data_IF_615213935928
#
_entry.id   IF_615213935928
#
_cell.length_a   1.000
_cell.length_b   1.000
_cell.length_c   1.000
_cell.angle_alpha   90.00
_cell.angle_beta   90.00
_cell.angle_gamma   90.00
#
_symmetry.space_group_name_H-M   'P 1'
#
loop_
_entity.id
_entity.type
_entity.pdbx_description
1 polymer ?
#
# COMPACT_ATOMS: atom_id res chain seq x y z
N UNK A 1 8.47 10.04 9.15
CA UNK A 1 9.23 9.50 8.29
C UNK A 1 7.71 9.66 7.30
N UNK A 2 8.76 10.49 5.96
CA UNK A 2 7.66 10.39 5.03
C UNK A 2 7.63 9.67 3.85
N UNK A 3 6.09 9.22 3.52
CA UNK A 3 5.42 8.11 3.03
C UNK A 3 5.32 8.57 1.90
N UNK A 4 5.22 7.41 1.04
CA UNK A 4 4.32 7.19 -0.23
C UNK A 4 2.63 7.73 -0.05
N UNK A 5 2.03 8.24 -1.16
CA UNK A 5 0.76 8.53 -1.02
C UNK A 5 -0.21 7.59 -2.20
N UNK A 6 0.76 6.97 -2.48
CA UNK A 6 -0.21 6.41 -3.73
C UNK A 6 0.69 4.64 -3.21
N UNK A 7 -0.34 3.37 -3.13
CA UNK A 7 -0.01 2.61 -2.79
C UNK A 7 -0.74 1.05 -3.43
N UNK A 8 0.11 -0.15 -3.81
CA UNK A 8 -0.09 -1.07 -4.28
C UNK A 8 -1.60 -1.67 -3.74
N UNK A 9 -2.28 -2.91 -4.23
CA UNK A 9 -3.53 -3.72 -3.81
C UNK A 9 -2.98 -3.91 -2.48
N UNK A 10 -1.50 -5.01 -2.06
CA UNK A 10 -1.38 -6.16 -1.00
C UNK A 10 -1.10 -5.09 -0.20
N UNK A 11 -0.68 -3.77 -0.17
CA UNK A 11 -0.87 -2.43 0.82
C UNK A 11 -2.15 -2.27 1.65
N UNK A 12 -3.02 -2.62 0.87
CA UNK A 12 -4.36 -2.21 1.33
C UNK A 12 -5.18 -3.25 2.18
N UNK A 13 -4.73 -4.52 1.33
CA UNK A 13 -4.93 -6.10 2.18
C UNK A 13 -4.16 -6.11 3.38
N UNK A 14 -2.97 -5.67 3.54
CA UNK A 14 -2.16 -5.86 4.95
C UNK A 14 -3.03 -4.79 5.98
N UNK A 15 -3.53 -4.05 5.94
CA UNK A 15 -4.39 -3.11 6.37
C UNK A 15 -5.48 -3.02 6.82
N UNK A 16 -6.24 -3.94 6.10
CA UNK A 16 -7.88 -4.35 5.90
C UNK A 16 -8.65 -3.62 5.31
N UNK A 17 -8.05 -2.52 4.79
CA UNK A 17 -8.83 -1.44 3.79
C UNK A 17 -9.75 -2.27 2.67
N UNK A 18 -9.13 -3.19 1.84
CA UNK A 18 -9.32 -3.99 0.83
C UNK A 18 -10.18 -5.13 1.91
N UNK A 19 -10.89 -6.20 1.24
CA UNK A 19 -12.06 -5.93 0.34
C UNK A 19 -12.79 -4.98 0.38
N UNK A 20 -12.70 -4.73 1.98
CA UNK A 20 -14.51 -4.18 2.38
C UNK A 20 -14.73 -2.53 1.99
N UNK A 21 -13.08 -1.93 1.93
CA UNK A 21 -13.53 -0.17 1.77
C UNK A 21 -13.21 0.12 0.12
N UNK A 22 -13.32 -0.62 -0.73
CA UNK A 22 -12.83 -0.87 -2.06
C UNK A 22 -13.59 0.83 -2.50
N UNK A 23 -14.82 1.18 -2.42
CA UNK A 23 -15.12 2.07 -3.35
C UNK A 23 -15.05 3.12 -2.29
N UNK A 24 -14.51 3.33 -1.25
CA UNK A 24 -14.20 4.65 -0.53
C UNK A 24 -12.82 5.24 -0.50
N UNK A 25 -12.44 4.20 -1.68
CA UNK A 25 -10.91 4.71 -2.04
C UNK A 25 -10.63 5.17 -3.26
N UNK A 26 -9.74 6.20 -3.87
CA UNK A 26 -9.46 6.85 -4.85
C UNK A 26 -8.31 6.21 -5.42
N UNK A 27 -8.60 5.44 -6.82
CA UNK A 27 -7.74 4.35 -7.53
C UNK A 27 -7.24 4.86 -8.68
N UNK A 28 -5.72 5.15 -9.06
CA UNK A 28 -5.51 5.42 -10.71
C UNK A 28 -5.56 4.29 -11.43
N UNK A 29 -5.70 4.74 -12.94
CA UNK A 29 -5.25 3.57 -13.86
C UNK A 29 -3.62 3.44 -13.64
N UNK A 30 -3.94 2.15 -14.63
CA UNK A 30 -2.77 1.55 -14.66
C UNK A 30 -1.70 2.70 -15.63
N UNK A 31 -0.48 2.47 -15.66
CA UNK A 31 0.53 3.12 -16.80
C UNK A 31 0.62 2.02 -17.92
N UNK A 32 0.81 2.72 -18.78
CA UNK A 32 1.14 1.50 -20.30
C UNK A 32 2.11 1.98 -20.46
N UNK A 33 2.98 0.67 -20.72
CA UNK A 33 4.65 0.95 -20.91
C UNK A 33 4.68 1.30 -22.77
N UNK A 34 6.18 1.67 -23.12
CA UNK A 34 6.71 1.77 -24.91
C UNK A 34 6.39 0.69 -25.61
N UNK A 35 6.31 -0.52 -24.98
CA UNK A 35 6.29 -1.46 -25.07
C UNK A 35 4.62 -2.03 -25.10
N UNK A 36 3.85 -1.66 -24.99
CA UNK A 36 2.20 -2.03 -24.79
C UNK A 36 2.00 -2.56 -23.54
N UNK A 37 2.70 -2.68 -22.62
CA UNK A 37 2.49 -3.53 -21.34
C UNK A 37 1.66 -3.17 -20.04
N UNK A 38 0.79 -3.17 -20.13
CA UNK A 38 -0.46 -2.31 -18.69
C UNK A 38 -0.07 -2.55 -17.76
N UNK A 39 0.34 -2.03 -16.40
CA UNK A 39 0.60 -2.31 -15.32
C UNK A 39 -0.52 -2.09 -14.20
N UNK A 40 -0.37 -2.89 -13.03
CA UNK A 40 -1.87 -2.88 -12.13
C UNK A 40 -1.88 -0.72 -11.60
N UNK A 41 -2.76 -0.45 -11.69
CA UNK A 41 -3.28 0.81 -11.07
C UNK A 41 -2.84 0.82 -9.36
N UNK A 42 -2.72 1.99 -8.82
CA UNK A 42 -2.29 2.17 -7.35
C UNK A 42 -3.71 2.56 -6.61
N UNK A 43 -3.71 3.22 -5.59
CA UNK A 43 -4.48 3.39 -4.92
C UNK A 43 -3.75 4.76 -3.92
N UNK A 44 -5.06 6.12 -3.78
CA UNK A 44 -4.28 6.98 -2.52
C UNK A 44 -4.41 6.30 -1.22
N UNK A 45 -3.60 6.63 -0.55
CA UNK A 45 -4.08 6.42 0.72
C UNK A 45 -5.21 7.16 1.78
N UNK A 46 -5.89 6.22 2.25
CA UNK A 46 -6.82 7.10 3.37
C UNK A 46 -5.88 8.13 4.57
N UNK A 47 -4.78 7.32 4.95
CA UNK A 47 -4.21 7.81 6.63
C UNK A 47 -2.91 6.78 5.81
N UNK A 48 -1.47 7.82 6.26
CA UNK A 48 -0.56 6.99 6.88
C UNK A 48 -0.16 5.91 7.23
N UNK A 49 -1.17 5.43 8.19
CA UNK A 49 -1.02 4.30 9.44
C UNK A 49 -1.36 2.85 7.92
N UNK A 50 -1.68 2.73 6.59
CA UNK A 50 -1.43 2.34 5.30
C UNK A 50 -0.42 1.43 5.24
N UNK A 51 1.03 3.02 4.65
CA UNK A 51 2.02 2.42 4.35
C UNK A 51 3.25 2.36 5.34
N UNK A 52 2.69 3.21 6.80
CA UNK A 52 3.76 2.65 7.57
C UNK A 52 3.79 1.85 8.44
N UNK A 53 2.84 1.17 8.48
CA UNK A 53 2.16 -0.42 8.98
C UNK A 53 3.16 -1.54 8.09
N UNK A 54 3.24 -1.49 7.02
CA UNK A 54 3.68 -1.73 5.83
C UNK A 54 5.17 -2.27 5.94
N UNK A 55 5.55 -1.05 6.69
CA UNK A 55 6.85 -0.93 6.21
C UNK A 55 7.71 -2.28 7.06
N UNK A 56 6.59 -2.71 7.91
CA UNK A 56 7.31 -4.00 8.76
C UNK A 56 6.54 -5.17 7.95
N UNK A 57 6.08 -4.88 7.01
CA UNK A 57 5.78 -6.41 6.05
C UNK A 57 6.53 -7.23 5.67
N UNK A 58 6.17 -8.52 6.05
CA UNK A 58 7.42 -9.63 6.04
C UNK A 58 8.95 -9.68 6.20
N UNK A 59 9.30 -9.10 7.78
CA UNK A 59 9.84 -8.99 8.41
C UNK A 59 10.12 -9.53 10.00
N UNK A 60 11.02 -9.80 10.27
CA UNK A 60 11.06 -10.37 11.28
C UNK A 60 11.55 -9.79 12.60
N UNK A 61 11.54 -9.13 13.26
CA UNK A 61 12.23 -8.29 14.41
C UNK A 61 12.53 -9.17 15.36
N UNK A 62 13.60 -8.16 15.98
CA UNK A 62 14.60 -8.96 17.55
C UNK A 62 13.37 -8.07 18.33
N UNK A 63 13.34 -9.46 19.50
CA UNK A 63 12.30 -8.45 20.74
C UNK A 63 12.97 -7.59 21.00
N UNK A 64 14.32 -6.78 21.61
CA UNK A 64 15.15 -5.75 21.66
C UNK A 64 14.52 -4.63 20.83
N UNK A 65 14.27 -4.41 19.53
CA UNK A 65 13.76 -3.55 18.54
C UNK A 65 12.40 -3.04 18.55
N UNK A 66 11.78 -3.70 20.14
CA UNK A 66 10.12 -3.42 19.68
C UNK A 66 10.60 -2.30 21.18
N UNK A 67 9.43 -1.52 21.50
CA UNK A 67 8.29 -0.93 20.41
C UNK A 67 9.33 -0.22 19.61
N UNK A 68 8.46 -0.19 18.15
CA UNK A 68 8.98 0.77 17.03
C UNK A 68 8.07 2.11 16.64
#
# INVERSE_FOLDING_TARGET
MYVPYLVNKDSLLGTGQLPKFAEDLFHTKGLVSDDGVEQDGFSLIPTAEVPLTNCARDEIFDEKELPV
#
